data_IF_753042314076
#
_entry.id   IF_753042314076
#
_cell.length_a   1.000
_cell.length_b   1.000
_cell.length_c   1.000
_cell.angle_alpha   90.00
_cell.angle_beta   90.00
_cell.angle_gamma   90.00
#
_symmetry.space_group_name_H-M   'P 1'
#
loop_
_entity.id
_entity.type
_entity.pdbx_description
1 polymer ?
#
# COMPACT_ATOMS: atom_id res chain seq x y z
N UNK A 1 -8.82 -21.72 -12.41
CA UNK A 1 -10.22 -21.48 -11.83
C UNK A 1 -10.74 -20.04 -12.03
N UNK A 2 -10.40 -19.08 -11.44
CA UNK A 2 -11.29 -17.87 -11.70
C UNK A 2 -10.95 -16.96 -12.58
N UNK A 3 -9.59 -16.94 -13.78
CA UNK A 3 -10.03 -16.43 -15.37
C UNK A 3 -10.79 -17.29 -15.34
N UNK A 4 -10.90 -18.40 -15.42
CA UNK A 4 -11.83 -19.49 -16.83
C UNK A 4 -13.01 -19.24 -16.32
N UNK A 5 -13.95 -19.07 -15.28
CA UNK A 5 -15.15 -19.17 -14.90
C UNK A 5 -16.13 -17.70 -14.61
N UNK A 6 -15.06 -16.90 -14.58
CA UNK A 6 -15.21 -15.21 -13.81
C UNK A 6 -14.55 -14.12 -14.33
N UNK A 7 -13.87 -14.39 -14.95
CA UNK A 7 -12.71 -13.11 -15.30
C UNK A 7 -13.56 -12.91 -16.79
N UNK A 8 -13.86 -13.53 -17.33
CA UNK A 8 -14.75 -13.78 -18.84
C UNK A 8 -13.75 -12.48 -19.69
N UNK A 9 -12.52 -12.73 -19.20
CA UNK A 9 -11.48 -11.81 -20.53
C UNK A 9 -11.32 -10.62 -20.11
N UNK A 10 -11.74 -10.24 -18.87
CA UNK A 10 -11.99 -8.71 -18.09
C UNK A 10 -10.08 -8.70 -17.61
N UNK A 11 -9.73 -7.33 -17.96
CA UNK A 11 -8.83 -6.80 -16.77
C UNK A 11 -8.70 -6.92 -16.04
N UNK A 12 -7.42 -6.74 -14.67
CA UNK A 12 -7.26 -7.08 -13.46
C UNK A 12 -6.56 -6.05 -13.09
N UNK A 13 -6.85 -5.94 -11.48
CA UNK A 13 -6.37 -5.54 -10.17
C UNK A 13 -5.59 -6.61 -9.68
N UNK A 14 -4.15 -6.62 -9.29
CA UNK A 14 -3.74 -7.56 -7.93
C UNK A 14 -3.86 -7.03 -6.67
N UNK A 15 -4.43 -6.81 -6.05
CA UNK A 15 -4.36 -6.12 -4.62
C UNK A 15 -3.88 -6.89 -2.92
N UNK A 16 -2.70 -7.16 -2.30
CA UNK A 16 -2.32 -7.92 -2.03
C UNK A 16 -1.69 -7.25 -0.53
N UNK A 17 -1.78 -7.72 0.50
CA UNK A 17 -0.89 -7.63 2.01
C UNK A 17 0.26 -8.68 2.34
N UNK A 18 1.26 -8.26 2.92
CA UNK A 18 1.84 -9.39 4.32
C UNK A 18 1.96 -10.32 3.01
N UNK A 19 1.33 -11.77 4.47
CA UNK A 19 1.91 -12.91 3.74
C UNK A 19 1.41 -12.89 2.30
N UNK A 20 0.09 -12.38 1.98
CA UNK A 20 -0.48 -11.81 0.66
C UNK A 20 -0.03 -11.94 -0.70
N UNK A 21 1.15 -10.87 -0.09
CA UNK A 21 1.76 -10.19 -1.28
C UNK A 21 2.93 -11.18 -1.69
N UNK A 22 3.73 -12.33 -0.21
CA UNK A 22 4.16 -13.25 -1.34
C UNK A 22 3.69 -13.89 -1.86
N UNK A 23 2.45 -14.41 -1.88
CA UNK A 23 1.69 -15.49 -2.81
C UNK A 23 1.78 -14.53 -3.90
N UNK A 24 1.50 -13.58 -3.87
CA UNK A 24 1.11 -12.44 -5.09
C UNK A 24 2.01 -12.63 -6.11
N UNK A 25 3.75 -12.30 -5.44
CA UNK A 25 4.68 -12.21 -5.89
C UNK A 25 4.97 -13.65 -6.89
N UNK A 26 5.11 -14.83 -6.17
CA UNK A 26 5.08 -15.76 -6.83
C UNK A 26 3.74 -16.11 -7.64
N UNK A 27 2.65 -16.01 -7.67
CA UNK A 27 1.46 -15.91 -8.69
C UNK A 27 2.17 -15.07 -9.71
N UNK A 28 2.57 -14.01 -9.79
CA UNK A 28 3.23 -12.77 -11.14
C UNK A 28 4.18 -13.28 -11.59
N UNK A 29 4.97 -13.87 -11.06
CA UNK A 29 6.38 -14.56 -11.85
C UNK A 29 5.56 -15.58 -12.55
N UNK A 30 4.75 -16.70 -11.64
CA UNK A 30 4.21 -17.92 -12.77
C UNK A 30 3.72 -17.50 -14.02
N UNK A 31 2.71 -16.94 -13.80
CA UNK A 31 1.23 -17.09 -14.66
C UNK A 31 1.11 -15.50 -15.05
N UNK A 32 2.11 -14.39 -14.75
CA UNK A 32 1.53 -13.12 -15.17
C UNK A 32 2.71 -12.56 -16.21
N UNK A 33 4.03 -12.37 -15.46
CA UNK A 33 5.31 -11.93 -16.18
C UNK A 33 5.57 -12.57 -17.25
N UNK A 34 5.86 -11.77 -18.28
CA UNK A 34 6.33 -12.34 -19.64
C UNK A 34 5.11 -13.02 -20.60
N UNK A 35 3.78 -13.32 -19.93
CA UNK A 35 3.08 -14.06 -20.20
C UNK A 35 1.35 -13.57 -21.43
N UNK A 36 0.55 -14.31 -22.18
CA UNK A 36 -0.27 -13.52 -22.39
C UNK A 36 -1.31 -12.62 -21.27
N UNK A 37 -1.33 -12.95 -19.94
CA UNK A 37 -2.00 -12.68 -18.85
C UNK A 37 -1.80 -11.42 -18.45
N UNK A 38 -0.52 -10.81 -18.88
CA UNK A 38 0.54 -9.40 -18.29
C UNK A 38 -0.70 -8.20 -18.99
N UNK A 39 -1.35 -8.10 -20.35
CA UNK A 39 -1.22 -7.35 -21.03
C UNK A 39 -2.82 -7.44 -20.65
N UNK A 40 -3.31 -7.98 -19.01
CA UNK A 40 -4.85 -7.60 -18.91
C UNK A 40 -4.35 -7.32 -17.41
N UNK A 41 -3.32 -7.29 -16.96
CA UNK A 41 -2.87 -6.84 -15.63
C UNK A 41 -2.98 -5.17 -15.71
N UNK A 42 -4.23 -4.32 -15.00
CA UNK A 42 -3.93 -2.95 -14.90
C UNK A 42 -2.40 -2.67 -13.80
N UNK A 43 -2.60 -2.78 -12.43
CA UNK A 43 -2.00 -2.91 -11.74
C UNK A 43 -1.54 -4.00 -10.74
N UNK A 44 -0.51 -4.00 -10.23
CA UNK A 44 -0.18 -4.74 -8.94
C UNK A 44 0.78 -3.90 -7.68
N UNK A 45 -0.79 -3.92 -6.59
CA UNK A 45 -0.70 -3.72 -5.45
C UNK A 45 0.19 -4.62 -4.20
N UNK A 46 1.41 -4.57 -4.02
CA UNK A 46 2.24 -5.41 -3.66
C UNK A 46 2.62 -5.00 -2.38
N UNK A 47 1.62 -5.15 -0.61
CA UNK A 47 2.07 -4.35 0.25
C UNK A 47 2.46 -5.00 1.11
N UNK A 48 2.93 -4.66 1.73
CA UNK A 48 3.86 -5.09 2.84
C UNK A 48 4.65 -6.09 3.05
N UNK A 49 5.51 -6.13 2.33
CA UNK A 49 6.53 -7.56 1.65
C UNK A 49 7.92 -6.40 0.73
N UNK A 50 8.73 -7.38 0.70
CA UNK A 50 10.04 -6.71 0.51
C UNK A 50 9.89 -7.35 -0.89
N UNK A 51 9.96 -6.05 -2.43
CA UNK A 51 10.09 -6.27 -3.72
C UNK A 51 11.27 -5.68 -4.05
N UNK A 52 12.03 -6.55 -4.42
CA UNK A 52 13.32 -5.54 -4.96
C UNK A 52 13.25 -5.13 -6.77
N UNK A 53 13.92 -4.05 -7.00
CA UNK A 53 14.35 -4.22 -8.88
C UNK A 53 14.67 -5.35 -9.16
N UNK A 54 14.16 -5.80 -10.79
CA UNK A 54 14.06 -7.29 -11.35
C UNK A 54 13.62 -8.33 -10.51
N UNK A 55 13.32 -7.86 -9.37
CA UNK A 55 11.79 -9.02 -9.23
C UNK A 55 11.31 -9.76 -9.87
N UNK A 56 10.63 -9.16 -11.02
CA UNK A 56 9.95 -9.41 -12.14
C UNK A 56 11.14 -9.18 -13.29
N UNK A 57 11.08 -10.09 -14.47
CA UNK A 57 11.70 -9.80 -15.77
C UNK A 57 11.24 -8.87 -16.39
N UNK A 58 9.43 -8.59 -16.75
CA UNK A 58 9.19 -7.72 -17.61
C UNK A 58 8.31 -6.45 -16.63
N UNK A 59 7.50 -7.22 -15.37
CA UNK A 59 6.75 -5.57 -14.60
C UNK A 59 7.57 -5.11 -13.77
N UNK A 60 7.57 -3.70 -13.93
CA UNK A 60 8.39 -2.38 -13.55
C UNK A 60 7.33 -2.04 -12.35
N UNK A 61 8.58 -1.14 -11.63
CA UNK A 61 7.51 -0.17 -10.47
C UNK A 61 6.99 0.91 -11.50
N UNK A 62 5.75 0.80 -10.95
CA UNK A 62 5.28 2.64 -11.56
C UNK A 62 5.77 3.32 -10.93
N UNK A 63 5.79 4.65 -11.41
CA UNK A 63 6.54 6.07 -10.94
C UNK A 63 5.54 6.78 -11.69
N UNK A 64 4.66 6.92 -11.82
CA UNK A 64 3.54 7.80 -11.61
C UNK A 64 2.14 7.49 -11.81
N UNK A 65 1.02 8.15 -11.22
CA UNK A 65 0.32 7.53 -10.41
C UNK A 65 -0.92 7.09 -12.08
N UNK A 66 -0.88 6.94 -13.13
CA UNK A 66 -1.31 6.99 -14.50
C UNK A 66 -0.61 5.58 -14.63
N UNK A 67 0.62 5.54 -14.78
CA UNK A 67 1.06 4.50 -15.02
C UNK A 67 0.56 3.13 -14.80
N UNK A 68 0.13 2.12 -15.69
CA UNK A 68 -0.55 0.84 -15.94
C UNK A 68 0.56 -0.39 -16.50
N UNK A 69 0.02 -1.32 -15.84
CA UNK A 69 1.12 -3.08 -16.37
C UNK A 69 2.09 -3.30 -15.49
N UNK A 70 2.10 -2.86 -13.99
CA UNK A 70 3.56 -2.58 -13.38
C UNK A 70 2.94 -3.08 -12.18
N UNK A 71 3.81 -2.95 -11.09
CA UNK A 71 3.74 -2.86 -9.50
C UNK A 71 4.32 -1.29 -8.47
N UNK A 72 3.33 -1.63 -7.49
CA UNK A 72 3.55 -0.87 -6.48
C UNK A 72 3.90 -1.21 -5.45
N UNK A 73 4.50 -1.30 -4.54
CA UNK A 73 5.11 -1.49 -3.39
C UNK A 73 5.45 -0.62 -1.98
N UNK A 74 5.34 -1.22 -0.71
CA UNK A 74 5.92 -0.06 0.36
C UNK A 74 5.62 -1.20 1.25
N UNK A 75 6.24 -0.33 2.53
CA UNK A 75 6.17 -0.82 4.28
C UNK A 75 6.65 0.26 4.67
N UNK A 76 5.43 -0.05 5.64
CA UNK A 76 5.09 1.17 6.67
C UNK A 76 5.68 1.40 7.96
N UNK A 77 6.47 2.47 8.21
CA UNK A 77 7.34 2.57 9.73
C UNK A 77 7.12 4.11 10.20
N UNK A 78 7.23 3.96 10.84
CA UNK A 78 7.11 5.37 12.09
C UNK A 78 8.11 6.55 11.68
N UNK A 79 8.18 7.71 11.15
CA UNK A 79 9.18 8.65 11.21
C UNK A 79 10.01 8.51 12.05
N UNK A 80 11.34 8.68 11.36
CA UNK A 80 12.77 8.43 12.31
C UNK A 80 13.21 7.42 12.97
N UNK A 81 12.33 6.13 12.44
CA UNK A 81 12.12 4.96 12.87
C UNK A 81 13.24 3.99 12.01
N UNK A 82 13.60 2.55 12.32
CA UNK A 82 14.21 1.70 11.65
C UNK A 82 13.42 0.28 12.79
N UNK A 83 13.91 -0.90 11.71
CA UNK A 83 13.50 -2.27 12.30
C UNK A 83 14.94 -2.45 13.01
N UNK A 84 14.84 -3.17 13.63
CA UNK A 84 16.11 -3.85 14.16
C UNK A 84 17.51 -4.71 12.73
N UNK A 85 18.71 -4.68 12.93
CA UNK A 85 18.94 -4.13 11.92
C UNK A 85 18.81 -5.65 11.08
N UNK A 86 19.47 -7.02 11.61
CA UNK A 86 18.87 -7.98 11.03
C UNK A 86 17.74 -7.81 10.06
N UNK A 87 16.90 -7.32 11.56
CA UNK A 87 15.34 -7.29 10.22
C UNK A 87 15.12 -5.97 8.87
N UNK A 88 15.79 -5.34 8.83
CA UNK A 88 16.16 -4.06 8.02
C UNK A 88 17.13 -5.02 7.00
N UNK A 89 18.15 -5.35 7.36
CA UNK A 89 18.84 -5.93 6.44
C UNK A 89 17.72 -7.25 5.44
N UNK A 90 17.28 -7.71 6.16
CA UNK A 90 16.42 -9.25 5.49
C UNK A 90 15.20 -8.87 4.28
N UNK A 91 14.45 -7.89 5.21
CA UNK A 91 13.06 -7.40 4.67
C UNK A 91 13.02 -6.22 4.12
N UNK A 92 14.09 -4.88 4.23
CA UNK A 92 13.49 -3.73 4.05
C UNK A 92 14.16 -3.65 3.06
N UNK A 93 16.20 -3.84 3.37
CA UNK A 93 17.25 -2.95 2.77
C UNK A 93 17.01 -3.48 1.05
N UNK A 94 17.07 -2.34 -0.04
CA UNK A 94 16.91 -2.29 -1.27
C UNK A 94 15.38 -3.12 -2.04
N UNK A 95 14.45 -2.71 -0.75
CA UNK A 95 13.28 -2.79 -1.52
C UNK A 95 12.77 -1.87 -2.46
N UNK A 96 11.91 -2.20 -3.75
CA UNK A 96 11.00 -0.82 -4.41
C UNK A 96 9.98 -0.16 -3.19
N UNK A 97 10.18 1.07 -3.12
CA UNK A 97 8.84 1.88 -2.72
C UNK A 97 8.46 2.81 -3.30
N UNK A 98 6.75 2.59 -3.37
CA UNK A 98 6.31 3.77 -3.46
C UNK A 98 5.97 4.70 -2.74
N UNK A 99 5.89 5.98 -2.61
CA UNK A 99 5.13 7.49 -2.31
C UNK A 99 3.21 6.94 -2.50
N UNK A 100 2.60 6.46 -1.71
CA UNK A 100 1.02 6.30 -1.44
C UNK A 100 0.22 6.73 -1.53
N UNK A 101 1.13 8.34 -1.16
CA UNK A 101 0.42 9.97 -1.61
C UNK A 101 0.32 10.32 -2.63
N UNK A 102 1.43 10.36 -3.24
CA UNK A 102 2.11 11.33 -4.71
C UNK A 102 2.35 10.40 -5.90
N UNK A 103 2.24 8.98 -5.63
CA UNK A 103 2.37 7.72 -6.71
C UNK A 103 3.10 8.13 -7.98
N UNK A 104 4.21 9.20 -7.57
CA UNK A 104 5.67 9.25 -8.79
C UNK A 104 6.79 9.42 -7.71
N UNK A 105 7.88 9.70 -8.26
CA UNK A 105 9.06 9.58 -7.73
C UNK A 105 9.65 10.44 -6.50
N UNK A 106 8.63 11.22 -6.23
CA UNK A 106 8.87 12.56 -4.73
C UNK A 106 8.47 11.61 -3.26
N UNK A 107 10.00 12.12 -2.70
CA UNK A 107 10.60 11.24 -1.67
C UNK A 107 9.69 11.51 -0.54
N UNK A 108 9.13 13.14 -0.63
CA UNK A 108 8.66 13.35 0.82
C UNK A 108 7.25 13.72 0.38
N UNK A 109 5.74 13.57 0.93
CA UNK A 109 4.60 13.98 0.76
C UNK A 109 4.52 15.24 1.59
N UNK A 110 3.58 16.04 1.42
CA UNK A 110 3.07 17.10 2.13
C UNK A 110 1.21 16.24 2.47
N UNK A 111 1.50 16.75 4.09
CA UNK A 111 0.12 16.41 5.12
C UNK A 111 -1.30 16.87 4.09
N UNK A 112 -1.46 18.04 3.30
CA UNK A 112 -2.01 18.25 2.73
C UNK A 112 -2.87 17.28 1.47
N UNK A 113 -1.36 16.52 0.97
CA UNK A 113 -2.00 15.61 0.00
C UNK A 113 -2.27 14.42 0.18
N UNK A 114 -2.61 14.02 1.37
CA UNK A 114 -2.79 12.78 1.86
C UNK A 114 -4.81 12.78 1.64
N UNK A 115 -4.95 12.02 1.19
CA UNK A 115 -6.53 11.86 0.52
C UNK A 115 -7.29 11.16 1.43
N UNK A 116 -6.22 10.37 2.53
CA UNK A 116 -7.67 9.74 3.84
C UNK A 116 -7.48 8.14 4.36
N UNK A 117 -6.79 8.03 5.38
CA UNK A 117 -6.67 7.06 6.21
C UNK A 117 -8.30 6.34 6.44
N UNK A 118 -8.43 5.03 6.43
CA UNK A 118 -9.71 4.46 6.71
C UNK A 118 -9.17 3.79 8.52
N UNK A 119 -10.21 4.36 9.69
CA UNK A 119 -10.27 4.13 11.14
C UNK A 119 -11.30 4.56 11.51
N UNK A 120 -11.91 3.10 12.32
CA UNK A 120 -12.66 3.48 13.57
C UNK A 120 -12.45 3.43 14.68
N UNK A 121 -12.43 4.83 15.76
CA UNK A 121 -11.56 4.81 16.73
C UNK A 121 -12.00 4.21 17.89
N UNK A 122 -13.36 3.51 17.70
CA UNK A 122 -13.93 2.92 18.93
C UNK A 122 -13.07 1.24 19.07
N UNK A 123 -12.65 0.66 17.23
CA UNK A 123 -12.02 -0.60 17.33
C UNK A 123 -10.76 -0.21 18.11
N UNK A 124 -9.72 0.70 18.06
CA UNK A 124 -8.34 0.85 18.62
C UNK A 124 -8.69 0.94 20.12
N UNK A 125 -9.47 1.74 20.78
CA UNK A 125 -10.21 1.68 22.09
C UNK A 125 -10.10 0.05 23.23
N UNK A 126 -10.95 -0.57 22.04
CA UNK A 126 -11.30 -1.75 22.18
C UNK A 126 -10.66 -2.93 22.16
N UNK A 127 -9.77 -2.83 21.44
CA UNK A 127 -8.65 -3.22 21.53
C UNK A 127 -7.04 -3.39 22.82
N UNK A 128 -7.07 -2.27 23.12
CA UNK A 128 -6.76 -1.57 24.31
C UNK A 128 -7.10 -1.85 25.32
N UNK A 129 -8.61 -2.53 25.49
CA UNK A 129 -9.00 -2.54 26.63
C UNK A 129 -9.50 -0.83 27.29
N UNK A 130 -9.52 -0.22 26.76
CA UNK A 130 -9.64 1.15 27.43
C UNK A 130 -11.23 1.74 27.01
N UNK A 131 -12.58 1.00 27.04
CA UNK A 131 -13.77 1.37 26.39
C UNK A 131 -14.23 1.92 27.51
N UNK A 132 -14.29 1.55 28.28
CA UNK A 132 -14.85 1.96 29.79
C UNK A 132 -14.12 3.38 30.08
N UNK A 133 -13.32 4.02 29.65
CA UNK A 133 -13.09 5.31 29.23
C UNK A 133 -13.49 6.57 28.21
N UNK A 134 -13.74 5.70 27.17
CA UNK A 134 -14.22 6.31 26.06
C UNK A 134 -15.32 6.02 25.27
N UNK A 135 -16.18 6.88 25.36
CA UNK A 135 -17.35 6.65 24.44
C UNK A 135 -17.17 7.06 22.55
N UNK A 136 -16.71 5.90 22.28
CA UNK A 136 -15.81 5.86 20.95
C UNK A 136 -17.03 5.65 19.94
N UNK A 137 -17.75 5.86 18.64
CA UNK A 137 -18.12 5.12 17.46
C UNK A 137 -17.25 4.59 17.19
N UNK A 138 -17.43 2.73 16.71
CA UNK A 138 -16.76 1.83 15.86
C UNK A 138 -17.01 2.08 14.47
N UNK A 139 -18.26 3.23 14.37
CA UNK A 139 -18.48 3.25 12.54
C UNK A 139 -16.68 4.15 12.07
N UNK A 140 -16.38 3.50 10.99
CA UNK A 140 -15.34 3.56 9.87
C UNK A 140 -15.29 4.75 9.24
N UNK A 141 -14.52 5.77 9.48
CA UNK A 141 -14.52 6.78 8.60
C UNK A 141 -13.50 7.04 8.03
N UNK A 142 -13.37 8.10 7.10
CA UNK A 142 -12.03 8.80 6.10
C UNK A 142 -11.47 9.55 6.96
N UNK A 143 -10.16 9.68 7.17
CA UNK A 143 -9.94 10.97 7.68
C UNK A 143 -8.74 11.07 7.01
N UNK A 144 -8.98 12.31 6.20
CA UNK A 144 -8.07 13.23 5.24
C UNK A 144 -7.13 14.20 5.94
N UNK A 145 -5.91 14.01 5.60
CA UNK A 145 -4.85 15.25 5.69
C UNK A 145 -4.25 15.12 7.26
N UNK A 146 -4.02 13.58 7.51
CA UNK A 146 -3.27 13.03 8.83
C UNK A 146 -2.03 12.72 8.89
N UNK A 147 -1.64 12.31 7.89
CA UNK A 147 0.00 11.82 7.85
C UNK A 147 0.42 12.76 6.54
N UNK A 148 1.78 12.30 6.98
CA UNK A 148 2.70 12.88 5.81
C UNK A 148 3.49 11.81 5.41
N UNK A 149 4.34 11.57 4.62
CA UNK A 149 5.35 9.73 4.26
C UNK A 149 6.43 10.89 3.68
N UNK A 150 7.39 9.53 3.96
CA UNK A 150 9.27 10.01 3.30
C UNK A 150 9.68 8.47 2.74
N UNK A 151 9.91 8.14 1.80
CA UNK A 151 10.60 7.00 1.27
C UNK A 151 11.93 7.21 1.43
N UNK A 152 12.03 6.04 2.29
CA UNK A 152 13.77 6.18 2.47
C UNK A 152 14.51 4.74 2.64
N UNK A 153 15.15 4.46 2.21
CA UNK A 153 16.17 3.11 2.36
C UNK A 153 14.98 2.08 2.16
N UNK A 154 14.64 1.63 1.86
CA UNK A 154 13.10 0.55 1.53
C UNK A 154 12.28 0.75 2.53
N UNK A 155 11.97 1.89 2.98
CA UNK A 155 10.92 2.22 3.81
C UNK A 155 10.60 2.73 3.29
N UNK A 156 8.95 3.15 3.43
CA UNK A 156 7.87 4.27 3.87
C UNK A 156 7.91 4.68 5.44
N UNK A 157 8.60 5.85 5.74
CA UNK A 157 8.37 6.57 7.05
C UNK A 157 6.81 7.38 6.86
N UNK A 158 6.06 7.45 7.86
CA UNK A 158 4.94 7.98 8.47
C UNK A 158 4.75 8.92 9.53
N UNK A 159 4.44 10.03 9.94
CA UNK A 159 4.25 10.61 10.73
C UNK A 159 3.23 10.19 11.01
N UNK A 160 2.77 10.18 12.64
CA UNK A 160 1.63 9.34 13.40
C UNK A 160 0.21 9.83 13.17
N UNK A 161 -0.71 9.49 12.92
CA UNK A 161 -1.84 10.04 12.05
C UNK A 161 -2.67 10.70 13.33
N UNK A 162 -3.23 12.02 12.74
CA UNK A 162 -3.55 12.80 13.50
C UNK A 162 -4.98 12.81 13.65
N UNK A 163 -5.33 11.81 15.01
CA UNK A 163 -6.98 11.14 14.91
C UNK A 163 -7.17 10.83 16.57
N UNK A 164 -7.98 10.61 16.91
CA UNK A 164 -8.04 10.04 18.35
C UNK A 164 -7.47 9.05 18.33
N UNK A 165 -6.34 8.50 19.47
CA UNK A 165 -5.86 7.58 19.87
C UNK A 165 -4.57 7.87 19.49
N UNK A 166 -3.94 9.05 18.33
CA UNK A 166 -2.17 9.50 18.33
C UNK A 166 -1.60 9.15 19.22
N UNK A 167 -1.55 9.31 20.62
CA UNK A 167 -0.84 9.03 21.22
C UNK A 167 -0.24 7.75 21.49
N UNK A 168 -1.39 6.63 21.29
CA UNK A 168 -0.97 4.91 21.18
C UNK A 168 -0.22 5.28 20.03
N UNK A 169 -0.93 5.42 19.15
CA UNK A 169 -0.07 5.17 17.63
C UNK A 169 1.24 5.84 17.50
N UNK A 170 1.48 6.79 17.89
CA UNK A 170 3.10 7.50 18.49
C UNK A 170 3.81 6.29 19.24
N UNK A 171 3.96 5.57 20.27
CA UNK A 171 4.38 4.40 20.18
C UNK A 171 4.78 3.52 19.66
N UNK A 172 3.71 3.28 18.55
CA UNK A 172 3.82 2.11 17.76
C UNK A 172 5.01 2.64 16.99
N UNK A 173 6.24 1.77 16.21
CA UNK A 173 7.10 1.83 15.19
C UNK A 173 6.92 1.56 14.23
N UNK A 174 6.12 0.29 13.99
CA UNK A 174 5.70 -0.59 12.98
C UNK A 174 4.47 -0.61 12.71
N UNK A 175 4.33 0.26 11.61
CA UNK A 175 3.09 0.39 10.90
C UNK A 175 2.29 -0.81 10.21
N UNK A 176 2.92 -1.84 9.93
CA UNK A 176 2.61 -2.87 8.99
C UNK A 176 1.09 -3.05 9.14
N UNK A 177 0.86 -3.23 10.06
CA UNK A 177 -0.59 -3.72 10.20
C UNK A 177 -1.57 -2.81 9.65
N UNK A 178 -1.24 -1.14 9.39
CA UNK A 178 -2.55 -0.48 8.81
C UNK A 178 -1.35 0.10 7.21
N UNK A 179 -0.60 -0.56 6.77
CA UNK A 179 -0.11 -0.17 5.39
C UNK A 179 -1.00 0.49 4.35
N UNK A 180 -2.56 -0.79 4.62
CA UNK A 180 -3.80 -0.30 3.33
C UNK A 180 -4.26 0.80 4.09
N UNK A 181 -4.86 0.38 5.26
CA UNK A 181 -5.63 1.41 6.00
C UNK A 181 -5.23 2.83 5.92
N UNK A 182 -3.93 2.93 6.26
CA UNK A 182 -3.22 4.51 6.44
C UNK A 182 -3.45 5.11 5.22
N UNK A 183 -3.54 4.53 3.77
CA UNK A 183 -3.52 4.88 2.85
C UNK A 183 -5.05 4.76 1.77
N UNK A 184 -5.90 4.05 2.75
CA UNK A 184 -7.21 3.72 1.93
C UNK A 184 -7.63 4.61 0.29
N UNK A 185 -8.02 6.26 0.69
CA UNK A 185 -8.57 7.00 -0.02
C UNK A 185 -7.51 6.89 -1.11
N UNK A 186 -5.98 7.12 -0.82
CA UNK A 186 -5.45 7.20 -1.88
C UNK A 186 -4.99 6.17 -2.94
N UNK A 187 -5.31 5.01 -2.50
CA UNK A 187 -5.22 3.76 -2.86
C UNK A 187 -6.24 3.59 -3.76
N UNK A 188 -7.57 4.07 -3.42
CA UNK A 188 -8.66 3.80 -4.08
C UNK A 188 -8.67 4.92 -4.73
N UNK A 189 -8.50 6.22 -5.25
CA UNK A 189 -8.35 6.93 -6.47
C UNK A 189 -7.52 6.44 -7.27
N UNK A 190 -6.39 6.11 -6.45
CA UNK A 190 -5.42 5.95 -8.05
C UNK A 190 -5.66 4.73 -8.70
N UNK A 191 -6.42 3.53 -7.84
CA UNK A 191 -6.67 2.23 -9.05
C UNK A 191 -7.81 2.74 -9.72
N UNK A 192 -8.73 2.94 -9.75
CA UNK A 192 -9.49 4.05 -10.58
C UNK A 192 -8.77 5.02 -11.55
N UNK A 193 -7.79 5.58 -11.50
CA UNK A 193 -6.73 6.63 -12.23
C UNK A 193 -6.49 5.27 -13.42
N UNK A 194 -5.76 4.30 -12.62
CA UNK A 194 -5.23 3.38 -13.59
C UNK A 194 -5.97 2.59 -14.33
N UNK A 195 -7.43 1.77 -13.66
CA UNK A 195 -8.17 1.50 -14.49
C UNK A 195 -8.68 2.47 -15.90
N UNK A 196 -8.75 3.86 -15.56
CA UNK A 196 -9.48 4.32 -16.44
C UNK A 196 -8.44 4.61 -17.70
N UNK A 197 -7.20 4.65 -17.33
CA UNK A 197 -5.69 5.49 -18.49
C UNK A 197 -5.61 3.45 -18.90
N UNK A 198 -5.73 2.51 -18.28
CA UNK A 198 -5.67 0.86 -19.34
C UNK A 198 -6.86 0.82 -20.03
N UNK A 199 -8.46 1.39 -20.30
CA UNK A 199 -9.49 1.09 -20.91
C UNK A 199 -9.28 2.07 -22.22
N UNK A 200 -8.37 3.13 -21.65
CA UNK A 200 -8.52 4.26 -22.82
C UNK A 200 -7.03 3.44 -23.99
N UNK A 201 -6.27 3.07 -23.28
CA UNK A 201 -5.00 2.26 -24.08
C UNK A 201 -5.71 1.06 -24.89
N UNK A 202 -7.17 0.42 -24.47
CA UNK A 202 -6.88 -1.22 -25.04
C UNK A 202 -8.52 -0.79 -25.52
N UNK A 203 -8.88 0.52 -26.37
CA UNK A 203 -10.34 0.56 -26.82
C UNK A 203 -10.16 0.25 -28.13
#
# INVERSE_FOLDING_TARGET
YYLENFNNGKPFIIASHSQGSLHAKNLIKEIIDEKPLQKKLVAAYLIGTKIEEGEFKSLKAMTSPDEVGGFVSWNTYKYNTYPKKDNYERWFKNAVVTNPITWNETLESKKSDHKGMLFAPGSLYKYLGLLFFFSTSDELKVYSKKIKVKVIDGLLWSTPPDIPGKLFLSMVKNYHFADINLFWKDISDNSKIRVNKWLQMNK
#
